data_IF_971576555898
#
_entry.id   IF_971576555898
#
_cell.length_a   1.000
_cell.length_b   1.000
_cell.length_c   1.000
_cell.angle_alpha   90.00
_cell.angle_beta   90.00
_cell.angle_gamma   90.00
#
_symmetry.space_group_name_H-M   'P 1'
#
loop_
_entity.id
_entity.type
_entity.pdbx_description
1 polymer ?
#
# COMPACT_ATOMS: atom_id res chain seq x y z
N UNK A 1 -32.61 -40.56 27.13
CA UNK A 1 -31.98 -41.59 27.82
C UNK A 1 -30.72 -42.16 27.12
N UNK A 2 -29.48 -41.63 28.37
CA UNK A 2 -28.31 -41.90 28.24
C UNK A 2 -27.62 -42.44 27.29
N UNK A 3 -25.89 -42.35 26.87
CA UNK A 3 -25.09 -42.41 27.70
C UNK A 3 -23.69 -41.48 26.76
N UNK A 4 -23.55 -40.76 27.66
CA UNK A 4 -21.84 -40.71 28.03
C UNK A 4 -20.58 -41.52 27.24
N UNK A 5 -19.60 -40.33 27.54
CA UNK A 5 -18.40 -40.62 27.53
C UNK A 5 -17.23 -41.44 26.87
N UNK A 6 -16.29 -40.60 26.21
CA UNK A 6 -15.12 -41.05 26.91
C UNK A 6 -13.83 -40.54 25.25
N UNK A 7 -13.33 -39.40 26.40
CA UNK A 7 -11.74 -39.03 25.93
C UNK A 7 -10.84 -40.08 25.67
N UNK A 8 -9.82 -40.11 25.17
CA UNK A 8 -8.25 -40.76 25.84
C UNK A 8 -7.35 -39.62 25.38
N UNK A 9 -6.51 -39.41 26.48
CA UNK A 9 -5.32 -38.19 26.33
C UNK A 9 -4.32 -39.19 26.17
N UNK A 10 -3.12 -38.62 25.86
CA UNK A 10 -1.42 -39.23 26.32
C UNK A 10 -0.86 -39.55 25.22
N UNK A 11 -0.01 -38.88 24.79
CA UNK A 11 1.72 -38.43 24.79
C UNK A 11 3.00 -39.22 24.08
N UNK A 12 3.11 -38.62 23.36
CA UNK A 12 4.85 -38.45 23.14
C UNK A 12 5.33 -40.33 22.68
N UNK A 13 5.84 -40.49 21.92
CA UNK A 13 7.71 -41.17 21.73
C UNK A 13 8.28 -40.91 20.54
N UNK A 14 9.32 -39.89 20.64
CA UNK A 14 10.49 -40.29 20.14
C UNK A 14 11.37 -41.57 19.48
N UNK A 15 11.11 -41.54 18.14
CA UNK A 15 12.00 -42.71 17.45
C UNK A 15 13.01 -42.14 16.35
N UNK A 16 14.02 -41.93 16.66
CA UNK A 16 14.98 -41.76 15.69
C UNK A 16 15.10 -43.32 14.14
N UNK A 17 15.24 -42.95 13.42
CA UNK A 17 16.54 -43.97 12.67
C UNK A 17 17.66 -43.67 12.54
N UNK A 18 18.37 -44.43 12.45
CA UNK A 18 20.23 -44.56 12.42
C UNK A 18 20.96 -43.78 11.25
N UNK A 19 22.00 -43.13 11.15
CA UNK A 19 23.17 -43.03 10.29
C UNK A 19 23.23 -44.58 9.85
N UNK A 20 23.63 -43.98 8.29
CA UNK A 20 24.48 -44.73 7.38
C UNK A 20 24.31 -44.28 6.30
N UNK A 21 25.46 -43.86 5.51
CA UNK A 21 25.79 -43.55 4.10
C UNK A 21 26.97 -42.67 3.65
N UNK A 22 27.81 -43.33 3.05
CA UNK A 22 29.03 -42.80 2.82
C UNK A 22 29.25 -41.21 1.87
N UNK A 23 29.52 -40.25 2.25
CA UNK A 23 30.37 -39.07 1.65
C UNK A 23 31.02 -39.43 -0.09
N UNK A 24 30.23 -39.21 -1.05
CA UNK A 24 30.87 -39.17 -2.33
C UNK A 24 30.60 -37.95 -2.93
N UNK A 25 31.81 -37.58 -3.20
CA UNK A 25 31.95 -36.03 -3.51
C UNK A 25 30.96 -35.79 -4.72
N UNK A 26 29.99 -34.67 -4.80
CA UNK A 26 29.81 -33.65 -5.91
C UNK A 26 29.05 -32.58 -5.33
N UNK A 27 29.77 -31.31 -5.61
CA UNK A 27 29.59 -29.98 -4.99
C UNK A 27 28.52 -29.70 -5.93
N UNK A 28 27.48 -29.78 -4.96
CA UNK A 28 26.09 -28.89 -5.22
C UNK A 28 26.58 -27.29 -5.06
N UNK A 29 26.81 -25.85 -5.73
CA UNK A 29 26.34 -24.84 -5.16
C UNK A 29 25.00 -24.59 -4.20
N UNK A 30 25.17 -24.71 -3.56
CA UNK A 30 24.37 -23.50 -2.10
C UNK A 30 24.46 -22.88 -2.67
N UNK A 31 22.97 -22.52 -2.65
CA UNK A 31 22.61 -21.50 -3.29
C UNK A 31 22.47 -20.33 -1.27
N UNK A 32 23.56 -20.04 -1.11
CA UNK A 32 23.53 -19.55 0.06
C UNK A 32 21.98 -18.06 -0.10
N UNK A 33 21.16 -18.07 0.23
CA UNK A 33 19.99 -17.26 1.06
C UNK A 33 21.64 -16.12 1.38
N UNK A 34 21.01 -15.18 0.59
CA UNK A 34 21.67 -13.92 1.12
C UNK A 34 20.73 -13.20 2.17
N UNK A 35 21.27 -13.23 3.24
CA UNK A 35 20.84 -12.55 4.69
C UNK A 35 20.53 -10.91 3.82
N UNK A 36 19.33 -10.95 3.50
CA UNK A 36 18.99 -9.12 3.61
C UNK A 36 18.85 -8.55 4.48
N UNK A 37 19.61 -8.25 5.43
CA UNK A 37 20.08 -7.26 6.52
C UNK A 37 19.49 -5.99 5.74
N UNK A 38 18.96 -5.84 5.43
CA UNK A 38 18.04 -4.71 4.74
C UNK A 38 17.39 -4.17 6.33
N UNK A 39 17.50 -3.13 7.57
CA UNK A 39 16.87 -2.82 8.27
C UNK A 39 15.36 -2.76 7.90
N UNK A 40 14.63 -3.43 7.69
CA UNK A 40 12.93 -3.40 8.16
C UNK A 40 12.55 -1.85 8.87
N UNK A 41 12.32 -0.53 7.47
CA UNK A 41 12.00 0.77 8.11
C UNK A 41 10.88 0.32 9.22
N UNK A 42 11.12 1.23 10.73
CA UNK A 42 10.47 0.90 11.09
C UNK A 42 9.03 1.21 10.74
N UNK A 43 7.44 0.63 10.57
CA UNK A 43 6.64 0.67 10.62
C UNK A 43 6.26 1.81 11.37
N UNK A 44 5.97 3.38 10.61
CA UNK A 44 5.57 4.16 11.77
C UNK A 44 4.15 3.75 12.12
N UNK A 45 4.10 4.51 13.90
CA UNK A 45 3.14 4.16 14.47
C UNK A 45 1.90 5.01 13.63
N UNK A 46 0.66 4.37 13.67
CA UNK A 46 -0.72 5.28 13.35
C UNK A 46 -1.26 5.69 14.28
N UNK A 47 -1.41 7.11 13.53
CA UNK A 47 -1.72 8.40 13.78
C UNK A 47 -3.25 8.25 15.16
N UNK A 48 -3.19 8.50 15.63
CA UNK A 48 -4.06 8.71 16.62
C UNK A 48 -4.81 9.61 16.19
N UNK A 49 -6.52 9.68 16.90
CA UNK A 49 -7.85 10.60 16.16
C UNK A 49 -7.20 12.19 16.86
N UNK A 50 -6.57 11.87 18.09
CA UNK A 50 -6.15 13.79 18.05
C UNK A 50 -5.52 14.05 17.13
N UNK A 51 -4.25 13.55 16.63
CA UNK A 51 -3.33 13.97 15.60
C UNK A 51 -3.82 14.39 14.36
N UNK A 52 -4.42 13.10 13.75
CA UNK A 52 -5.49 13.37 12.39
C UNK A 52 -6.02 14.94 12.44
N UNK A 53 -6.81 14.99 13.83
CA UNK A 53 -7.17 16.25 13.70
C UNK A 53 -6.74 17.63 13.75
N UNK A 54 -5.42 17.20 14.52
CA UNK A 54 -4.22 18.48 14.65
C UNK A 54 -3.77 18.41 13.03
N UNK A 55 -3.27 18.09 12.36
CA UNK A 55 -2.79 18.28 11.65
C UNK A 55 -3.89 18.50 10.44
N UNK A 56 -4.90 18.39 10.13
CA UNK A 56 -5.70 18.76 9.00
C UNK A 56 -6.00 20.41 9.98
N UNK A 57 -6.26 21.31 11.66
CA UNK A 57 -6.15 21.99 11.83
C UNK A 57 -5.12 23.52 11.42
N UNK A 58 -3.58 22.16 11.25
CA UNK A 58 -2.29 23.43 10.79
C UNK A 58 -2.41 23.34 9.71
N UNK A 59 -2.95 21.92 9.00
CA UNK A 59 -2.95 22.73 7.33
C UNK A 59 -3.92 24.18 6.83
N UNK A 60 -4.89 24.14 7.35
CA UNK A 60 -5.95 25.08 7.26
C UNK A 60 -5.95 26.38 8.19
N UNK A 61 -5.25 26.19 9.20
CA UNK A 61 -4.73 27.41 9.96
C UNK A 61 -5.98 27.41 10.59
N UNK A 62 -6.40 26.74 11.41
CA UNK A 62 -7.98 26.50 12.52
C UNK A 62 -7.77 25.50 13.67
N UNK A 63 -8.20 26.23 14.63
CA UNK A 63 -8.13 25.65 16.15
C UNK A 63 -8.93 24.50 16.47
N UNK A 64 -10.27 24.14 15.86
CA UNK A 64 -11.11 23.45 16.32
C UNK A 64 -12.25 23.06 14.62
N UNK A 65 -12.97 21.92 15.24
CA UNK A 65 -13.89 21.38 13.78
C UNK A 65 -14.70 22.56 13.43
N UNK A 66 -15.05 23.36 14.22
CA UNK A 66 -16.34 24.69 14.17
C UNK A 66 -15.81 25.28 12.62
N UNK A 67 -14.67 25.84 12.81
CA UNK A 67 -14.02 26.45 12.15
C UNK A 67 -13.06 25.80 11.15
N UNK A 68 -12.98 24.56 11.12
CA UNK A 68 -12.58 23.81 9.87
C UNK A 68 -13.63 23.84 8.63
N UNK A 69 -15.25 23.25 9.11
CA UNK A 69 -16.25 23.18 8.67
C UNK A 69 -16.42 24.92 7.66
N UNK A 70 -16.48 26.17 9.09
CA UNK A 70 -16.68 27.15 8.48
C UNK A 70 -15.87 27.72 7.11
N UNK A 71 -14.28 27.14 7.21
CA UNK A 71 -13.06 27.49 6.30
C UNK A 71 -13.93 27.51 4.84
N UNK A 72 -13.33 28.19 3.63
CA UNK A 72 -13.44 28.58 2.56
C UNK A 72 -12.68 26.91 1.60
N UNK A 73 -11.44 26.79 2.26
CA UNK A 73 -10.82 25.89 1.26
C UNK A 73 -10.86 25.01 1.65
N UNK A 74 -10.91 24.20 3.12
CA UNK A 74 -11.57 22.98 3.59
C UNK A 74 -12.99 22.68 2.50
N UNK A 75 -14.12 23.92 2.64
CA UNK A 75 -15.16 23.51 2.09
C UNK A 75 -15.02 23.03 0.63
N UNK A 76 -13.92 24.46 -0.04
CA UNK A 76 -14.07 23.66 -1.42
C UNK A 76 -13.38 22.38 -1.74
N UNK A 77 -12.02 22.02 -1.01
CA UNK A 77 -11.81 20.71 -0.92
C UNK A 77 -12.30 19.64 -0.94
N UNK A 78 -13.09 19.93 0.22
CA UNK A 78 -14.16 18.79 0.82
C UNK A 78 -15.45 18.57 -0.13
N UNK A 79 -15.66 19.69 -1.32
CA UNK A 79 -17.00 19.84 -1.52
C UNK A 79 -17.57 18.47 -2.37
N UNK A 80 -16.44 17.81 -3.41
CA UNK A 80 -16.29 16.65 -3.77
C UNK A 80 -16.18 15.07 -3.71
N UNK A 81 -16.02 15.13 -1.72
CA UNK A 81 -15.57 14.03 -1.45
C UNK A 81 -17.13 13.18 -0.50
N UNK A 82 -18.12 13.94 -0.44
CA UNK A 82 -19.11 13.42 -0.37
C UNK A 82 -19.65 13.58 1.31
N UNK A 83 -20.55 13.29 2.02
CA UNK A 83 -20.71 13.49 3.35
C UNK A 83 -20.32 12.66 4.17
N UNK A 84 -19.39 13.53 5.62
CA UNK A 84 -18.54 13.18 6.19
C UNK A 84 -19.68 13.23 7.45
N UNK A 85 -19.12 12.27 8.59
CA UNK A 85 -19.77 12.04 9.62
C UNK A 85 -18.11 12.06 10.16
N UNK A 86 -17.90 13.32 10.84
CA UNK A 86 -16.96 13.54 11.65
C UNK A 86 -16.59 13.17 13.12
N UNK A 87 -17.53 12.07 13.58
CA UNK A 87 -17.67 11.58 15.10
C UNK A 87 -16.85 10.35 14.40
N UNK A 88 -16.64 9.37 13.46
CA UNK A 88 -16.04 8.39 12.85
C UNK A 88 -14.32 8.65 12.98
N UNK A 89 -13.59 8.19 13.39
CA UNK A 89 -12.08 8.24 12.86
C UNK A 89 -11.54 7.43 11.49
N UNK A 90 -12.51 6.98 10.72
CA UNK A 90 -12.34 6.40 9.14
C UNK A 90 -12.30 7.87 8.19
N UNK A 91 -13.84 8.46 8.77
CA UNK A 91 -14.00 10.09 8.03
C UNK A 91 -12.41 11.29 8.15
N UNK A 92 -11.66 10.71 9.27
CA UNK A 92 -11.45 11.61 9.50
C UNK A 92 -9.36 11.58 8.78
N UNK A 93 -9.58 10.13 8.25
CA UNK A 93 -8.75 9.18 7.74
C UNK A 93 -8.43 9.68 6.26
N UNK A 94 -9.98 9.42 5.70
CA UNK A 94 -10.50 9.87 4.54
C UNK A 94 -9.29 11.45 4.22
N UNK A 95 -10.16 12.27 4.84
CA UNK A 95 -9.49 13.87 5.16
C UNK A 95 -8.33 14.08 4.80
N UNK A 96 -7.70 12.87 5.61
CA UNK A 96 -6.08 12.97 5.89
C UNK A 96 -5.38 13.09 4.75
N UNK A 97 -6.16 11.68 3.98
CA UNK A 97 -5.38 11.14 2.83
C UNK A 97 -5.50 12.38 1.63
N UNK A 98 -6.90 13.26 1.20
CA UNK A 98 -7.43 13.59 0.14
C UNK A 98 -6.50 15.11 0.67
N UNK A 99 -6.77 15.67 1.69
CA UNK A 99 -6.20 17.25 1.97
C UNK A 99 -5.18 17.50 2.45
N UNK A 100 -4.23 16.20 3.50
CA UNK A 100 -3.02 16.77 4.09
C UNK A 100 -1.63 15.55 3.02
N UNK A 101 -2.15 14.44 3.55
CA UNK A 101 -0.74 13.45 2.58
C UNK A 101 -1.12 11.68 3.06
N UNK A 102 -0.22 11.22 2.86
CA UNK A 102 -0.07 9.72 2.65
C UNK A 102 -0.01 9.96 4.66
N UNK A 103 -0.93 8.85 4.93
CA UNK A 103 -0.66 8.13 6.52
C UNK A 103 0.73 7.61 7.21
N UNK A 104 1.36 8.02 7.75
CA UNK A 104 2.78 7.38 7.99
C UNK A 104 2.69 6.01 8.47
N UNK A 105 1.65 5.36 8.93
CA UNK A 105 1.34 3.64 9.20
C UNK A 105 1.00 3.54 7.59
N UNK A 106 0.84 4.38 6.79
CA UNK A 106 0.54 3.92 5.50
C UNK A 106 1.89 3.88 4.28
N UNK A 107 2.58 3.88 4.44
CA UNK A 107 3.96 4.60 3.67
C UNK A 107 4.57 2.92 3.65
N UNK A 108 4.85 2.58 2.71
CA UNK A 108 5.65 1.41 2.48
C UNK A 108 4.79 0.45 2.43
N UNK A 109 3.38 0.50 2.23
CA UNK A 109 2.67 -0.44 2.24
C UNK A 109 2.95 -1.79 1.70
N UNK A 110 2.92 -3.45 1.89
CA UNK A 110 3.11 -4.24 0.89
C UNK A 110 1.94 -5.12 0.93
N UNK A 111 0.92 -5.66 0.13
CA UNK A 111 0.32 -6.63 0.03
C UNK A 111 -0.59 -6.00 -1.30
N UNK A 112 -2.55 -6.61 -1.58
CA UNK A 112 -2.83 -6.40 -2.43
C UNK A 112 -3.22 -4.80 -3.22
N UNK A 113 -2.95 -4.63 -4.13
CA UNK A 113 -3.37 -3.08 -4.39
C UNK A 113 -2.19 -2.24 -4.17
N UNK A 114 -0.85 -2.95 -3.42
CA UNK A 114 0.33 -1.86 -3.36
C UNK A 114 1.53 -1.67 -4.05
N UNK A 115 1.34 -0.86 -4.59
CA UNK A 115 2.44 -0.64 -5.72
C UNK A 115 3.60 0.23 -5.16
N UNK A 116 4.85 -0.06 -4.97
CA UNK A 116 6.11 1.00 -4.59
C UNK A 116 5.62 1.77 -3.42
N UNK A 117 4.90 1.14 -2.55
CA UNK A 117 5.14 1.60 -0.61
C UNK A 117 3.83 2.13 -0.52
N UNK A 118 2.27 2.32 -2.27
CA UNK A 118 1.23 2.41 -2.19
C UNK A 118 0.51 1.56 -1.98
N UNK A 119 -0.98 2.10 -1.81
CA UNK A 119 -1.74 1.27 -2.04
C UNK A 119 -2.94 2.42 -3.09
N UNK A 120 -2.63 1.91 -4.32
CA UNK A 120 -3.10 2.61 -5.79
C UNK A 120 -4.52 2.88 -5.34
N UNK A 121 -5.21 1.96 -4.53
CA UNK A 121 -6.71 2.49 -3.97
C UNK A 121 -7.06 3.14 -3.49
N UNK A 122 -6.51 3.69 -2.40
CA UNK A 122 -6.74 4.74 -1.18
C UNK A 122 -5.90 6.00 -1.73
N UNK A 123 -4.85 6.01 -2.85
CA UNK A 123 -3.86 6.92 -2.79
C UNK A 123 -3.84 7.41 -4.88
N UNK A 124 -4.08 8.22 -4.93
CA UNK A 124 -3.59 8.73 -6.06
C UNK A 124 -2.66 9.62 -6.70
N UNK A 125 -1.88 8.82 -6.68
CA UNK A 125 -0.02 8.86 -6.57
C UNK A 125 0.77 8.98 -7.22
N UNK A 126 0.46 9.32 -8.99
CA UNK A 126 0.87 8.36 -10.13
C UNK A 126 2.71 8.38 -10.19
N UNK A 127 3.25 9.61 -9.82
CA UNK A 127 4.37 9.59 -9.90
C UNK A 127 5.49 8.62 -8.68
N UNK A 128 4.75 8.52 -7.69
CA UNK A 128 5.24 7.88 -6.64
C UNK A 128 5.15 6.35 -7.10
N UNK A 129 4.10 5.72 -7.90
CA UNK A 129 3.19 4.56 -8.37
C UNK A 129 4.43 4.44 -9.08
N UNK A 130 4.79 5.35 -10.32
CA UNK A 130 5.75 4.97 -11.84
C UNK A 130 6.87 5.02 -11.28
N UNK A 131 7.35 5.23 -10.22
CA UNK A 131 8.80 5.64 -9.65
C UNK A 131 9.37 6.92 -10.87
N UNK A 132 8.74 8.00 -10.80
CA UNK A 132 9.30 8.80 -12.27
C UNK A 132 9.17 10.28 -11.02
N UNK A 133 9.98 11.08 -11.41
CA UNK A 133 10.01 12.43 -11.29
C UNK A 133 8.98 13.32 -11.81
N UNK A 134 8.39 14.05 -11.32
CA UNK A 134 7.43 15.31 -12.11
C UNK A 134 8.29 16.12 -12.80
N UNK A 135 9.11 16.51 -12.58
CA UNK A 135 10.19 17.79 -13.16
C UNK A 135 11.23 17.18 -14.05
N UNK A 136 11.77 16.08 -14.08
CA UNK A 136 12.92 15.69 -15.09
C UNK A 136 12.39 14.29 -15.33
N UNK A 137 11.29 13.70 -15.33
CA UNK A 137 10.96 12.63 -16.16
C UNK A 137 10.61 12.68 -17.44
N UNK A 138 10.73 12.11 -18.84
CA UNK A 138 10.29 12.29 -19.95
C UNK A 138 9.01 11.68 -20.47
N UNK A 139 8.77 12.06 -21.53
CA UNK A 139 7.27 11.01 -22.06
C UNK A 139 7.74 9.35 -22.75
N UNK A 140 9.41 9.49 -22.60
CA UNK A 140 9.55 8.16 -23.07
C UNK A 140 9.80 7.02 -21.78
N UNK A 141 10.51 7.83 -20.65
CA UNK A 141 10.22 7.12 -19.43
C UNK A 141 8.95 6.97 -18.75
N UNK A 142 8.16 8.06 -18.85
CA UNK A 142 6.59 7.64 -18.43
C UNK A 142 5.82 6.52 -18.93
N UNK A 143 6.15 6.32 -20.47
CA UNK A 143 5.90 5.24 -21.47
C UNK A 143 6.23 3.67 -20.54
N UNK A 144 7.34 4.03 -20.41
CA UNK A 144 8.43 2.84 -20.30
C UNK A 144 7.90 2.34 -18.83
N UNK A 145 7.69 3.66 -17.87
CA UNK A 145 7.44 2.98 -16.33
C UNK A 145 6.12 1.95 -15.99
N UNK A 146 4.84 2.72 -17.48
CA UNK A 146 3.65 2.23 -17.91
C UNK A 146 3.82 1.08 -18.17
N UNK A 147 4.76 0.90 -19.32
CA UNK A 147 4.98 -0.45 -19.74
C UNK A 147 5.10 -2.02 -18.80
N UNK A 148 6.10 -1.46 -17.91
CA UNK A 148 6.75 -2.57 -16.83
C UNK A 148 5.71 -2.98 -16.67
N UNK A 149 4.36 -1.99 -15.44
CA UNK A 149 3.63 -2.31 -14.52
C UNK A 149 2.46 -3.09 -15.24
N UNK A 150 2.30 -2.46 -16.54
CA UNK A 150 0.89 -3.26 -17.66
C UNK A 150 1.22 -4.55 -17.62
N UNK A 151 2.55 -4.87 -17.83
CA UNK A 151 2.75 -6.10 -17.94
C UNK A 151 3.24 -7.09 -17.21
N UNK A 152 2.76 -6.65 -15.67
CA UNK A 152 2.92 -7.51 -14.50
C UNK A 152 0.81 -7.79 -14.07
N UNK A 153 0.79 -6.60 -14.22
CA UNK A 153 -1.10 -6.59 -14.21
C UNK A 153 -1.91 -7.08 -14.84
N UNK A 154 -1.55 -7.04 -16.35
CA UNK A 154 -2.52 -7.27 -17.47
C UNK A 154 -3.55 -8.76 -16.80
N UNK A 155 -4.71 -8.20 -17.37
CA UNK A 155 -5.48 -9.13 -16.96
C UNK A 155 -5.23 -10.39 -17.60
N UNK A 156 -4.53 -10.29 -18.69
CA UNK A 156 -4.39 -11.95 -19.59
C UNK A 156 -3.07 -12.31 -18.82
N UNK A 157 -2.60 -11.98 -17.48
CA UNK A 157 -1.56 -12.68 -17.06
C UNK A 157 -1.85 -13.53 -16.06
N UNK A 158 -1.39 -14.75 -16.31
CA UNK A 158 -2.14 -16.19 -15.22
C UNK A 158 -1.60 -16.10 -13.97
N UNK A 159 -0.69 -15.56 -13.38
CA UNK A 159 0.14 -15.45 -12.46
C UNK A 159 -0.20 -14.29 -11.32
N UNK A 160 -0.05 -13.22 -12.26
CA UNK A 160 -0.10 -11.92 -11.66
C UNK A 160 -1.04 -10.86 -12.00
N UNK A 161 -2.10 -11.23 -13.28
CA UNK A 161 -3.00 -10.22 -13.77
C UNK A 161 -4.28 -9.99 -12.63
N UNK A 162 -4.16 -8.51 -12.98
CA UNK A 162 -5.39 -8.24 -12.00
C UNK A 162 -5.88 -7.02 -12.70
N UNK A 163 -7.02 -7.00 -13.18
CA UNK A 163 -7.79 -5.89 -13.70
C UNK A 163 -7.90 -4.59 -13.01
N UNK A 164 -8.14 -5.03 -11.87
CA UNK A 164 -8.63 -3.39 -10.67
C UNK A 164 -7.23 -2.66 -10.71
N UNK A 165 -6.18 -3.44 -10.57
CA UNK A 165 -5.10 -3.06 -10.72
C UNK A 165 -4.76 -2.10 -11.60
N UNK A 166 -5.02 -2.98 -12.85
CA UNK A 166 -4.75 -2.42 -14.13
C UNK A 166 -5.28 -1.11 -14.49
N UNK A 167 -6.68 -1.15 -14.52
CA UNK A 167 -7.40 -0.28 -14.94
C UNK A 167 -7.28 0.97 -14.25
N UNK A 168 -6.73 0.87 -12.55
CA UNK A 168 -6.50 2.17 -11.96
C UNK A 168 -4.83 2.40 -12.12
N UNK A 169 -3.75 2.11 -12.70
CA UNK A 169 -2.87 2.50 -13.32
C UNK A 169 -2.89 2.69 -14.78
N UNK A 170 -3.89 2.41 -15.42
CA UNK A 170 -4.29 2.96 -16.64
C UNK A 170 -4.30 4.46 -16.13
N UNK A 171 -5.77 4.64 -15.64
CA UNK A 171 -6.29 6.09 -14.74
C UNK A 171 -4.82 6.97 -14.26
N UNK A 172 -4.06 6.63 -13.54
CA UNK A 172 -3.07 7.41 -13.31
C UNK A 172 -2.10 7.40 -14.32
N UNK A 173 -1.63 6.63 -15.32
CA UNK A 173 -0.83 7.21 -16.67
C UNK A 173 -1.77 8.01 -17.40
N UNK A 174 -2.86 8.03 -18.30
CA UNK A 174 -4.05 9.16 -18.05
C UNK A 174 -3.77 10.03 -17.59
N UNK A 175 -3.52 10.28 -16.57
CA UNK A 175 -3.54 11.69 -15.42
C UNK A 175 -2.17 12.70 -16.18
N UNK A 176 -1.50 12.08 -16.09
CA UNK A 176 0.26 12.38 -16.13
C UNK A 176 0.60 12.70 -17.75
N UNK A 177 -0.32 11.90 -18.38
CA UNK A 177 0.40 11.74 -19.72
C UNK A 177 -0.83 13.13 -20.55
N UNK A 178 -1.68 13.17 -20.40
CA UNK A 178 -2.94 14.24 -20.39
C UNK A 178 -2.59 15.61 -20.39
N UNK A 179 -1.81 16.33 -19.46
CA UNK A 179 -1.45 17.28 -18.80
C UNK A 179 0.08 17.33 -19.54
N UNK A 180 0.16 16.89 -20.03
CA UNK A 180 1.61 17.32 -21.16
C UNK A 180 1.13 17.57 -22.25
N UNK A 181 0.37 16.98 -23.06
CA UNK A 181 -0.24 17.06 -24.55
C UNK A 181 -0.53 18.43 -25.25
N UNK A 182 -1.09 19.01 -23.95
CA UNK A 182 -1.21 20.82 -24.31
C UNK A 182 -0.47 21.71 -24.70
N UNK A 183 1.23 21.30 -24.28
CA UNK A 183 2.12 21.93 -23.73
C UNK A 183 2.40 22.13 -25.48
N UNK A 184 2.25 22.27 -26.67
CA UNK A 184 2.84 22.97 -27.79
C UNK A 184 2.31 24.39 -28.15
#
# INVERSE_FOLDING_TARGET
>A
MVTTVLKPKVKNKTQRPKSGGKDDGRSRPVFTSIPTDAPARPQARPLSLKELKQALYQKFDVTNTVELRKDGCFRGLSHGLGKFDFRFKATWKTLYRELVGILPDEYNQQGYGCINGINIFNYFRPWQVFEIDPKTTTLAEIRHAYHRLAKIYHPDNPETGDREMFERIEIMYRSITFRRKGKK
#
